data_IF_386120987840
#
_entry.id   IF_386120987840
#
_cell.length_a   1.000
_cell.length_b   1.000
_cell.length_c   1.000
_cell.angle_alpha   90.00
_cell.angle_beta   90.00
_cell.angle_gamma   90.00
#
_symmetry.space_group_name_H-M   'P 1'
#
loop_
_entity.id
_entity.type
_entity.pdbx_description
1 polymer ?
#
# COMPACT_ATOMS: atom_id res chain seq x y z
N UNK A 1 13.26 -0.31 -8.22
CA UNK A 1 14.18 -1.47 -7.46
C UNK A 1 13.49 -1.14 -6.70
N UNK A 2 13.38 -2.50 -5.47
CA UNK A 2 12.69 -2.43 -3.97
C UNK A 2 13.57 -3.83 -3.70
N UNK A 3 13.97 -3.57 -2.40
CA UNK A 3 14.77 -4.07 -1.50
C UNK A 3 14.37 -4.68 -0.01
N UNK A 4 14.17 -5.77 0.33
CA UNK A 4 13.56 -6.20 1.32
C UNK A 4 14.74 -7.19 2.29
N UNK A 5 14.79 -6.86 3.81
CA UNK A 5 13.43 -6.31 4.31
C UNK A 5 13.74 -4.89 4.19
N UNK A 6 12.25 -4.93 4.97
CA UNK A 6 12.39 -3.78 5.58
C UNK A 6 12.69 -2.90 6.73
N UNK A 7 13.37 -1.36 6.41
CA UNK A 7 13.62 -0.76 7.30
C UNK A 7 13.19 -1.09 9.42
N UNK A 8 12.15 -1.23 8.78
CA UNK A 8 11.82 -1.69 10.47
C UNK A 8 12.36 -3.46 10.96
N UNK A 9 12.44 -3.99 10.09
CA UNK A 9 13.00 -5.44 10.32
C UNK A 9 14.10 -5.08 11.36
N UNK A 10 15.29 -3.91 10.93
CA UNK A 10 16.35 -3.68 11.37
C UNK A 10 16.25 -2.81 12.97
N UNK A 11 15.32 -3.35 13.93
CA UNK A 11 15.06 -2.77 15.10
C UNK A 11 16.81 -2.92 15.77
N UNK A 12 16.91 -4.39 15.86
CA UNK A 12 18.11 -5.01 16.37
C UNK A 12 19.37 -5.22 15.54
N UNK A 13 19.49 -4.62 14.41
CA UNK A 13 20.91 -3.91 13.54
C UNK A 13 20.67 -2.67 12.63
N UNK A 14 20.48 -1.86 13.58
CA UNK A 14 20.30 -0.51 12.93
C UNK A 14 21.60 -0.23 11.56
N UNK A 15 22.67 -0.82 11.73
CA UNK A 15 23.54 -0.60 10.80
C UNK A 15 23.22 -1.57 9.54
N UNK A 16 22.92 -2.89 9.67
CA UNK A 16 22.27 -3.18 8.32
C UNK A 16 21.20 -2.62 7.90
N UNK A 17 20.28 -1.83 8.56
CA UNK A 17 19.65 -0.63 7.55
C UNK A 17 20.18 0.43 6.76
N UNK A 18 21.41 1.01 6.96
CA UNK A 18 22.01 1.82 6.02
C UNK A 18 22.90 1.23 5.37
N UNK A 19 23.51 -0.27 5.16
CA UNK A 19 23.68 -1.21 4.59
C UNK A 19 22.68 -1.39 3.12
N UNK A 20 21.46 -2.01 3.53
CA UNK A 20 20.04 -2.07 2.60
C UNK A 20 20.15 -0.54 1.72
N UNK A 21 20.19 0.56 2.46
CA UNK A 21 19.89 1.58 1.67
C UNK A 21 20.79 1.68 0.41
N UNK A 22 22.08 1.56 0.62
CA UNK A 22 23.20 1.60 -0.42
C UNK A 22 22.98 0.89 -1.16
N UNK A 23 22.50 0.12 -1.40
CA UNK A 23 21.93 -1.03 -2.56
C UNK A 23 20.98 0.13 -3.45
N UNK A 24 20.38 0.73 -3.38
CA UNK A 24 19.29 1.92 -3.43
C UNK A 24 20.07 2.91 -4.03
N UNK A 25 20.97 3.60 -3.28
CA UNK A 25 21.82 4.89 -3.53
C UNK A 25 22.92 4.27 -5.03
N UNK A 26 23.84 2.82 -5.12
CA UNK A 26 24.33 2.42 -6.08
C UNK A 26 23.43 2.17 -7.59
N UNK A 27 22.17 1.68 -7.08
CA UNK A 27 21.14 1.40 -8.37
C UNK A 27 21.28 3.11 -8.62
N UNK A 28 20.93 3.92 -8.43
CA UNK A 28 20.19 5.36 -8.64
C UNK A 28 21.74 6.23 -8.93
N UNK A 29 22.82 5.91 -8.64
CA UNK A 29 24.10 6.48 -9.55
C UNK A 29 24.40 5.73 -10.73
N UNK A 30 23.94 4.25 -10.72
CA UNK A 30 24.28 3.96 -12.16
C UNK A 30 23.38 4.29 -13.23
N UNK A 31 22.56 5.33 -12.82
CA UNK A 31 21.47 5.62 -13.99
C UNK A 31 21.31 7.30 -14.07
N UNK A 32 22.21 7.99 -12.87
CA UNK A 32 22.15 9.44 -13.09
C UNK A 32 23.79 9.59 -13.57
N UNK A 33 23.77 10.70 -14.57
CA UNK A 33 25.01 11.02 -14.86
C UNK A 33 26.13 11.27 -13.72
N UNK A 34 27.28 11.12 -13.64
CA UNK A 34 28.09 11.54 -12.41
C UNK A 34 27.81 13.16 -12.31
N UNK A 35 27.72 14.02 -13.55
CA UNK A 35 28.00 14.67 -13.53
C UNK A 35 27.17 16.40 -12.80
N UNK A 36 25.40 15.47 -12.45
CA UNK A 36 24.32 15.44 -12.10
C UNK A 36 23.99 15.12 -10.71
N UNK A 37 25.14 14.40 -9.74
CA UNK A 37 24.89 13.57 -8.48
C UNK A 37 24.85 15.37 -7.67
N UNK A 38 25.62 16.17 -7.44
CA UNK A 38 25.77 17.15 -6.34
C UNK A 38 24.43 17.93 -6.67
N UNK A 39 23.34 17.97 -7.86
CA UNK A 39 22.43 18.94 -7.92
C UNK A 39 21.06 18.11 -7.66
N UNK A 40 21.28 17.06 -7.69
CA UNK A 40 20.13 15.94 -7.72
C UNK A 40 19.97 15.65 -6.14
N UNK A 41 18.68 15.69 -5.30
CA UNK A 41 18.44 15.43 -4.11
C UNK A 41 18.29 14.22 -4.12
N UNK A 42 18.62 13.70 -2.87
CA UNK A 42 18.17 12.34 -2.53
C UNK A 42 17.35 12.47 -1.05
N UNK A 43 16.49 11.67 -0.95
CA UNK A 43 15.14 11.86 0.27
C UNK A 43 14.87 10.36 0.69
N UNK A 44 14.76 10.07 1.91
CA UNK A 44 14.27 8.47 2.53
C UNK A 44 13.00 9.10 3.35
N UNK A 45 11.81 8.41 3.08
CA UNK A 45 10.87 8.78 3.50
C UNK A 45 10.30 7.10 4.26
N UNK A 46 10.63 7.41 5.27
CA UNK A 46 9.80 6.02 6.22
C UNK A 46 8.39 6.18 6.71
N UNK A 47 8.10 4.80 6.75
CA UNK A 47 6.40 4.67 6.59
C UNK A 47 5.81 3.98 7.48
N UNK A 48 5.17 3.31 7.47
CA UNK A 48 4.19 2.97 8.83
C UNK A 48 5.31 1.40 9.54
N UNK A 49 5.79 0.87 8.94
CA UNK A 49 6.91 -0.02 9.36
C UNK A 49 7.22 0.63 10.55
N UNK A 50 8.37 1.62 10.36
CA UNK A 50 8.89 3.02 11.32
C UNK A 50 8.31 3.41 12.39
N UNK A 51 7.13 3.60 11.35
CA UNK A 51 6.10 4.32 13.22
C UNK A 51 5.55 3.54 14.38
N UNK A 52 5.50 1.72 13.71
CA UNK A 52 5.39 1.08 14.81
C UNK A 52 6.24 0.46 15.65
N UNK A 53 7.70 1.50 15.77
CA UNK A 53 9.23 1.42 16.49
C UNK A 53 9.38 2.31 17.50
N UNK A 54 9.58 1.90 18.53
CA UNK A 54 9.99 3.29 19.96
C UNK A 54 11.12 4.44 18.86
N UNK A 55 10.79 5.53 19.00
CA UNK A 55 11.29 6.72 18.83
C UNK A 55 12.85 6.69 18.81
N UNK A 56 13.74 6.17 19.65
CA UNK A 56 14.64 5.71 20.10
C UNK A 56 15.53 4.45 18.74
N UNK A 57 14.62 3.48 18.94
CA UNK A 57 15.01 2.79 17.71
C UNK A 57 15.01 3.42 16.60
N UNK A 58 13.80 4.18 16.22
CA UNK A 58 13.43 5.21 14.65
C UNK A 58 14.48 5.97 14.21
N UNK A 59 15.33 6.88 15.58
CA UNK A 59 16.31 7.32 15.25
C UNK A 59 17.74 6.59 15.21
N UNK A 60 18.24 5.79 15.83
CA UNK A 60 19.15 4.79 15.65
C UNK A 60 19.34 4.46 14.10
N UNK A 61 18.15 3.76 13.46
CA UNK A 61 17.99 3.16 12.18
C UNK A 61 17.93 4.31 11.35
N UNK A 62 17.32 5.69 11.70
CA UNK A 62 17.32 7.29 10.75
C UNK A 62 18.63 7.24 10.43
N UNK A 63 19.57 7.29 11.74
CA UNK A 63 21.23 7.89 11.57
C UNK A 63 21.78 6.85 11.08
N UNK A 64 21.74 5.91 10.80
CA UNK A 64 22.67 4.55 9.98
C UNK A 64 22.43 4.80 8.37
N UNK A 65 21.05 5.32 8.25
CA UNK A 65 20.84 5.33 6.54
C UNK A 65 21.39 7.07 6.24
N UNK A 66 21.40 8.04 7.28
CA UNK A 66 21.72 9.30 6.93
C UNK A 66 23.19 9.19 6.39
N UNK A 67 24.05 8.92 7.53
CA UNK A 67 25.48 8.22 6.89
C UNK A 67 25.51 7.44 5.77
N UNK A 68 24.55 6.66 5.09
CA UNK A 68 24.88 6.32 3.46
C UNK A 68 24.71 7.43 2.84
N UNK A 69 23.81 8.37 3.30
CA UNK A 69 22.85 9.48 2.09
C UNK A 69 24.00 10.40 2.41
N UNK A 70 24.52 10.87 3.03
CA UNK A 70 25.39 12.03 3.31
C UNK A 70 27.19 11.42 2.41
N UNK A 71 26.99 10.01 2.33
CA UNK A 71 28.68 9.99 1.82
C UNK A 71 27.77 9.84 0.33
N UNK A 72 26.68 9.59 -0.07
CA UNK A 72 26.28 8.92 -1.67
C UNK A 72 26.72 10.29 -2.80
N UNK A 73 27.37 11.16 -2.41
CA UNK A 73 27.10 12.32 -3.44
C UNK A 73 26.40 12.84 -4.25
N UNK A 74 24.87 12.53 -4.28
CA UNK A 74 23.82 13.14 -3.93
C UNK A 74 23.58 14.26 -3.24
N UNK A 75 22.88 15.30 -3.74
CA UNK A 75 22.48 16.57 -2.78
C UNK A 75 21.46 15.87 -1.34
N UNK A 76 22.39 16.00 -0.10
CA UNK A 76 21.53 15.61 0.80
C UNK A 76 21.52 16.61 2.37
N UNK A 77 20.26 16.26 2.93
CA UNK A 77 19.84 17.21 4.12
C UNK A 77 19.52 16.13 5.01
N UNK A 78 20.11 15.98 6.69
CA UNK A 78 19.73 14.98 7.38
C UNK A 78 18.60 14.88 7.77
N UNK A 79 17.31 16.12 7.86
CA UNK A 79 15.80 16.35 7.91
C UNK A 79 15.15 15.28 6.49
N UNK A 80 16.06 15.40 5.13
CA UNK A 80 15.13 14.51 4.24
C UNK A 80 15.48 12.64 4.75
N UNK A 81 15.88 12.48 5.51
CA UNK A 81 15.76 11.26 6.03
C UNK A 81 14.48 10.79 7.19
N UNK A 82 13.23 11.10 7.43
CA UNK A 82 12.60 10.97 8.24
C UNK A 82 11.42 9.81 8.15
N UNK A 83 10.65 9.45 9.09
CA UNK A 83 9.29 8.96 9.38
C UNK A 83 8.47 10.03 8.68
N UNK A 84 7.65 10.02 8.19
CA UNK A 84 6.57 10.56 7.85
C UNK A 84 4.94 10.17 8.43
N UNK A 85 3.98 11.47 8.43
CA UNK A 85 2.92 10.71 8.58
C UNK A 85 1.71 10.18 7.93
N UNK A 86 1.00 9.23 8.34
CA UNK A 86 0.51 8.34 7.06
C UNK A 86 -0.83 9.41 6.31
N UNK A 87 -0.86 10.76 6.82
CA UNK A 87 -2.08 11.42 6.28
C UNK A 87 -0.96 12.04 5.13
N UNK A 88 0.07 12.48 5.85
CA UNK A 88 1.15 12.75 4.03
C UNK A 88 1.74 11.61 2.90
N UNK A 89 1.67 10.49 3.65
CA UNK A 89 1.86 9.54 2.45
C UNK A 89 0.66 8.92 1.80
N UNK A 90 -0.70 9.13 2.20
CA UNK A 90 -1.83 9.44 1.32
C UNK A 90 -1.94 10.70 0.28
N UNK A 91 -1.59 11.83 1.08
CA UNK A 91 -1.33 12.86 0.10
C UNK A 91 -0.69 13.25 -0.62
N UNK A 92 0.90 12.57 -0.93
CA UNK A 92 1.63 12.26 -1.65
C UNK A 92 1.14 11.01 -2.60
N UNK A 93 0.42 9.80 -2.38
CA UNK A 93 0.16 9.12 -3.58
C UNK A 93 -0.60 9.76 -4.55
N UNK A 94 -1.80 10.28 -3.82
CA UNK A 94 -2.15 11.63 -4.58
C UNK A 94 -2.30 12.46 -5.33
N UNK A 95 -1.21 13.25 -5.11
CA UNK A 95 -0.74 14.01 -5.78
C UNK A 95 0.15 13.54 -6.71
N UNK A 96 0.84 12.51 -6.73
CA UNK A 96 1.86 11.43 -7.85
C UNK A 96 0.08 10.57 -8.45
N UNK A 97 -0.44 10.25 -8.71
CA UNK A 97 -1.59 9.67 -9.03
C UNK A 97 -2.29 11.05 -10.06
N UNK A 98 -2.80 12.33 -9.83
CA UNK A 98 -3.35 13.20 -10.23
C UNK A 98 -2.23 13.81 -10.77
N UNK A 99 -0.87 13.86 -11.06
CA UNK A 99 -0.37 14.31 -11.83
C UNK A 99 0.03 13.52 -13.25
N UNK A 100 0.07 12.24 -12.84
CA UNK A 100 0.10 11.36 -13.95
C UNK A 100 -1.01 11.66 -14.84
N UNK A 101 -2.48 11.42 -14.18
CA UNK A 101 -3.33 11.37 -15.04
C UNK A 101 -3.94 12.68 -15.58
N UNK A 102 -2.52 13.93 -15.14
CA UNK A 102 -3.13 14.88 -15.95
C UNK A 102 -4.41 15.97 -15.40
N UNK A 103 -4.64 15.72 -13.80
CA UNK A 103 -6.08 15.98 -13.34
C UNK A 103 -5.59 17.42 -12.24
N UNK A 104 -3.86 17.14 -12.07
CA UNK A 104 -3.81 18.38 -11.15
C UNK A 104 -3.46 19.83 -12.14
N UNK A 105 -4.10 20.73 -11.26
CA UNK A 105 -4.66 22.12 -12.10
C UNK A 105 -5.23 22.38 -12.80
N UNK A 106 -6.74 21.37 -12.70
CA UNK A 106 -8.07 21.14 -13.01
C UNK A 106 -9.03 21.65 -11.70
N UNK A 107 -10.28 20.90 -12.39
CA UNK A 107 -11.30 20.66 -11.13
C UNK A 107 -11.12 20.21 -10.00
N UNK A 108 -11.28 20.19 -8.62
CA UNK A 108 -11.14 19.34 -7.57
C UNK A 108 -11.42 18.14 -7.79
N UNK A 109 -13.25 18.44 -8.46
CA UNK A 109 -14.05 17.52 -8.35
C UNK A 109 -14.06 16.46 -9.17
N UNK A 110 -12.88 16.97 -10.14
CA UNK A 110 -12.54 15.43 -11.29
C UNK A 110 -11.27 14.97 -10.96
N UNK A 111 -10.58 14.87 -10.13
CA UNK A 111 -9.68 14.02 -9.66
C UNK A 111 -9.80 12.47 -8.66
N UNK A 112 -8.42 12.13 -9.18
CA UNK A 112 -9.25 10.49 -8.11
C UNK A 112 -8.67 10.48 -7.30
N UNK A 113 -9.82 9.48 -6.48
CA UNK A 113 -8.85 9.59 -5.10
C UNK A 113 -7.76 7.89 -4.72
N UNK A 114 -7.47 8.07 -3.43
CA UNK A 114 -6.54 6.62 -3.84
C UNK A 114 -6.92 6.01 -2.56
N UNK A 115 -6.56 4.73 -2.52
CA UNK A 115 -6.66 3.71 -1.98
C UNK A 115 -5.46 2.77 -1.40
N UNK A 116 -4.18 3.34 -0.91
CA UNK A 116 -3.09 2.69 -0.88
C UNK A 116 -3.04 1.53 0.24
N UNK A 117 -2.46 0.42 -0.23
CA UNK A 117 -2.27 -0.98 0.89
C UNK A 117 -0.90 -1.42 0.75
N UNK A 118 -0.42 -0.44 2.09
CA UNK A 118 0.91 -0.95 1.96
C UNK A 118 1.50 -2.38 3.13
N UNK A 119 2.23 -2.89 4.01
CA UNK A 119 2.15 -3.70 4.18
C UNK A 119 2.00 -3.74 6.36
N UNK A 120 2.03 -2.62 6.91
CA UNK A 120 1.66 -2.18 7.90
C UNK A 120 0.27 -1.05 7.86
N UNK A 121 0.35 -0.50 7.09
CA UNK A 121 -1.34 0.30 6.98
C UNK A 121 -1.83 0.38 5.85
N UNK A 122 -2.83 1.10 5.97
CA UNK A 122 -3.74 1.66 4.55
C UNK A 122 -4.07 2.66 4.55
N UNK A 123 -3.80 3.68 3.10
CA UNK A 123 -4.74 5.15 3.03
C UNK A 123 -5.57 5.39 2.49
N UNK A 124 -6.38 6.47 2.92
CA UNK A 124 -7.55 6.91 2.04
C UNK A 124 -7.37 8.33 2.19
N UNK A 125 -7.61 8.74 0.96
CA UNK A 125 -7.18 10.12 0.58
C UNK A 125 -7.65 10.33 -0.65
N UNK A 126 -8.51 11.69 -0.47
CA UNK A 126 -9.51 12.10 -2.13
C UNK A 126 -10.03 13.62 -1.93
N UNK A 127 -10.32 14.19 -2.57
CA UNK A 127 -11.52 15.36 -2.72
C UNK A 127 -12.76 15.04 -1.84
N UNK A 128 -12.81 15.85 -0.74
CA UNK A 128 -14.44 15.46 0.04
C UNK A 128 -15.36 16.90 -0.80
N UNK A 129 -16.51 16.55 -0.69
CA UNK A 129 -17.03 17.49 -1.08
C UNK A 129 -17.81 18.23 0.25
N UNK A 130 -17.93 17.33 1.40
CA UNK A 130 -18.32 17.74 2.59
C UNK A 130 -17.35 18.51 3.50
N UNK A 131 -17.87 19.09 4.34
CA UNK A 131 -16.74 19.94 5.26
C UNK A 131 -16.24 18.87 6.85
N UNK A 132 -14.60 18.42 6.09
CA UNK A 132 -13.97 17.61 6.91
C UNK A 132 -13.36 18.77 8.85
N UNK A 133 -13.24 17.19 9.37
CA UNK A 133 -12.39 17.85 11.03
C UNK A 133 -11.49 18.20 10.11
N UNK A 134 -10.53 19.44 10.82
CA UNK A 134 -9.27 19.98 10.64
C UNK A 134 -7.95 18.34 10.85
N UNK A 135 -8.25 17.78 11.80
CA UNK A 135 -8.05 16.36 11.96
C UNK A 135 -7.41 15.48 10.56
N UNK A 136 -8.60 15.48 10.24
CA UNK A 136 -8.77 14.82 8.63
C UNK A 136 -8.47 15.44 7.29
N UNK A 137 -8.32 16.63 7.29
CA UNK A 137 -8.51 17.91 6.27
C UNK A 137 -6.41 18.25 5.87
N UNK A 138 -6.40 17.82 4.56
CA UNK A 138 -5.08 18.35 4.25
C UNK A 138 -5.43 19.18 2.88
N UNK A 139 -5.06 20.47 3.27
CA UNK A 139 -4.61 21.77 1.79
C UNK A 139 -3.52 21.15 1.16
N UNK A 140 -3.55 20.98 -0.23
CA UNK A 140 -2.61 21.29 -1.13
C UNK A 140 -3.18 22.18 -2.52
N UNK A 141 -2.14 22.70 -2.99
CA UNK A 141 -1.82 23.42 -3.63
C UNK A 141 -1.13 23.70 -4.81
N UNK A 142 -1.66 23.75 -6.11
CA UNK A 142 -0.95 23.46 -7.11
C UNK A 142 -1.19 24.28 -8.20
N UNK A 143 -0.70 25.04 -8.98
CA UNK A 143 -0.78 26.42 -9.35
C UNK A 143 -1.63 27.15 -8.75
N UNK A 144 -2.77 27.69 -9.22
CA UNK A 144 -3.93 28.82 -8.77
C UNK A 144 -4.84 27.26 -8.19
N UNK A 145 -4.82 26.20 -8.27
CA UNK A 145 -6.18 25.69 -7.32
C UNK A 145 -5.66 25.19 -6.12
N UNK A 146 -6.67 25.54 -5.43
CA UNK A 146 -6.23 24.43 -4.06
C UNK A 146 -7.54 23.01 -3.63
N UNK A 147 -7.00 22.05 -3.04
CA UNK A 147 -7.29 21.07 -3.20
C UNK A 147 -7.30 20.99 -1.65
N UNK A 148 -8.98 20.85 -1.27
CA UNK A 148 -9.54 20.19 0.30
C UNK A 148 -8.96 18.22 0.36
N UNK A 149 -8.49 18.30 1.02
CA UNK A 149 -8.33 16.62 0.71
C UNK A 149 -9.03 16.40 2.24
N UNK A 150 -9.88 15.13 2.33
CA UNK A 150 -9.85 14.21 3.28
C UNK A 150 -8.53 13.19 3.08
N UNK A 151 -7.43 12.77 4.00
CA UNK A 151 -6.55 12.11 3.80
C UNK A 151 -6.62 11.25 5.66
N UNK A 152 -6.66 10.15 5.47
CA UNK A 152 -6.21 9.22 7.09
C UNK A 152 -5.42 7.97 6.70
N UNK A 153 -5.12 7.29 7.97
CA UNK A 153 -3.83 6.51 7.81
C UNK A 153 -4.61 5.36 8.54
N UNK A 154 -4.72 3.96 8.08
CA UNK A 154 -5.47 3.16 9.14
C UNK A 154 -4.14 2.42 9.32
N UNK A 155 -3.44 3.02 10.13
CA UNK A 155 -2.17 1.87 11.14
C UNK A 155 -3.18 0.49 11.52
N UNK A 156 -1.91 -0.35 11.18
CA UNK A 156 -2.07 -1.62 11.61
C UNK A 156 -3.37 -2.44 11.04
N UNK A 157 -4.00 -1.87 9.94
CA UNK A 157 -4.54 -2.66 8.88
C UNK A 157 -3.88 -2.37 7.33
N UNK A 158 -2.80 -2.48 7.63
CA UNK A 158 -1.52 -3.10 6.38
C UNK A 158 -1.96 -4.34 6.04
N UNK A 159 -1.41 -5.20 4.78
CA UNK A 159 -1.46 -6.76 4.43
C UNK A 159 -0.96 -7.52 5.45
N UNK A 160 0.04 -7.04 5.69
CA UNK A 160 1.18 -8.29 6.35
C UNK A 160 1.11 -7.96 7.78
N UNK A 161 0.56 -6.84 8.45
CA UNK A 161 -0.37 -6.72 10.05
C UNK A 161 -1.21 -7.28 10.36
N UNK A 162 -1.72 -7.28 9.08
CA UNK A 162 -3.72 -7.73 8.89
C UNK A 162 -3.45 -9.62 9.09
N UNK A 163 -2.44 -9.92 8.55
CA UNK A 163 -2.54 -11.37 8.24
C UNK A 163 -1.69 -11.84 9.73
N UNK A 164 -0.81 -11.59 9.76
CA UNK A 164 0.24 -11.48 11.52
C UNK A 164 -0.76 -11.48 12.18
N UNK A 165 -1.61 -10.62 12.41
CA UNK A 165 -3.27 -10.20 13.21
C UNK A 165 -4.45 -12.06 13.21
N UNK A 166 -3.96 -12.14 11.75
CA UNK A 166 -5.01 -12.93 11.12
C UNK A 166 -4.21 -14.49 12.12
N UNK A 167 -3.06 -14.84 11.96
CA UNK A 167 -2.33 -16.03 12.68
C UNK A 167 -2.36 -15.89 14.23
N UNK A 168 -1.55 -14.90 14.59
CA UNK A 168 -2.37 -14.77 16.10
C UNK A 168 -3.70 -15.06 16.60
N UNK A 169 -4.70 -14.26 16.18
CA UNK A 169 -5.79 -14.86 16.39
C UNK A 169 -6.21 -15.85 16.20
N UNK A 170 -5.70 -16.86 15.36
CA UNK A 170 -5.99 -18.27 14.63
C UNK A 170 -5.12 -19.31 16.15
N UNK A 171 -4.18 -18.78 16.31
CA UNK A 171 -3.45 -19.54 17.75
C UNK A 171 -4.11 -19.37 18.92
N UNK A 172 -4.74 -18.24 19.11
CA UNK A 172 -5.17 -17.88 20.25
C UNK A 172 -6.46 -18.30 20.82
N UNK A 173 -7.20 -18.85 19.57
CA UNK A 173 -8.58 -19.38 19.25
C UNK A 173 -9.39 -18.07 19.49
N UNK A 174 -9.05 -16.97 19.71
CA UNK A 174 -9.95 -15.45 20.14
C UNK A 174 -11.39 -15.47 18.43
N UNK A 175 -11.10 -16.19 17.14
CA UNK A 175 -11.46 -15.95 16.27
C UNK A 175 -12.85 -16.95 16.15
N UNK A 176 -12.26 -18.61 16.54
CA UNK A 176 -13.25 -19.68 16.77
C UNK A 176 -14.82 -18.87 17.27
N UNK A 177 -14.39 -17.96 18.51
CA UNK A 177 -15.93 -17.75 19.05
C UNK A 177 -16.90 -16.97 18.08
N UNK A 178 -15.95 -16.04 17.11
CA UNK A 178 -16.86 -15.26 16.59
C UNK A 178 -17.60 -16.37 15.15
N UNK A 179 -16.90 -17.08 14.70
CA UNK A 179 -17.22 -18.20 13.80
C UNK A 179 -18.77 -18.93 14.41
N UNK A 180 -18.55 -19.61 15.69
CA UNK A 180 -19.17 -19.96 16.42
C UNK A 180 -20.94 -19.14 16.38
N UNK A 181 -20.91 -17.43 16.25
CA UNK A 181 -21.87 -16.93 16.72
C UNK A 181 -22.81 -16.57 15.57
N UNK A 182 -22.00 -17.13 14.09
CA UNK A 182 -22.66 -16.63 12.64
C UNK A 182 -23.05 -17.58 11.94
N UNK A 183 -22.92 -19.02 12.72
CA UNK A 183 -23.70 -20.02 12.31
C UNK A 183 -24.52 -21.12 13.28
N UNK A 184 -25.70 -20.57 13.85
CA UNK A 184 -26.56 -20.61 15.05
C UNK A 184 -26.94 -22.23 14.77
N UNK A 185 -26.73 -23.00 13.40
CA UNK A 185 -26.93 -24.35 13.38
C UNK A 185 -25.78 -25.61 13.29
N UNK A 186 -24.76 -25.22 13.75
CA UNK A 186 -23.56 -25.61 14.22
C UNK A 186 -22.77 -26.06 15.48
N UNK A 187 -23.87 -25.13 16.42
CA UNK A 187 -23.47 -25.32 17.66
C UNK A 187 -23.15 -26.34 18.34
N UNK A 188 -23.24 -27.54 18.13
CA UNK A 188 -22.94 -28.63 18.96
C UNK A 188 -21.52 -29.81 18.34
N UNK A 189 -21.16 -29.32 16.76
CA UNK A 189 -19.96 -29.68 16.20
C UNK A 189 -18.65 -29.11 17.04
N UNK A 190 -18.91 -27.79 16.80
CA UNK A 190 -17.37 -26.47 16.94
C UNK A 190 -17.10 -26.94 18.72
N UNK A 191 -18.18 -27.25 19.41
CA UNK A 191 -17.53 -27.22 21.02
C UNK A 191 -16.79 -28.36 21.01
N UNK A 192 -16.81 -29.12 20.66
CA UNK A 192 -16.09 -30.49 20.50
C UNK A 192 -14.87 -30.57 19.88
N UNK A 193 -14.97 -29.96 19.14
CA UNK A 193 -13.43 -29.34 18.46
C UNK A 193 -12.42 -28.24 19.29
N UNK A 194 -12.88 -27.77 19.77
CA UNK A 194 -12.61 -26.39 20.70
C UNK A 194 -11.56 -27.66 21.98
N UNK A 195 -12.47 -28.49 22.39
CA UNK A 195 -11.72 -29.11 23.47
C UNK A 195 -11.01 -29.90 23.13
N UNK A 196 -10.22 -29.75 22.03
CA UNK A 196 -9.18 -30.76 21.08
C UNK A 196 -8.23 -29.97 20.82
N UNK A 197 -8.36 -28.82 21.09
CA UNK A 197 -7.31 -27.89 20.47
C UNK A 197 -7.00 -27.52 18.78
N UNK A 198 -8.16 -27.99 18.16
CA UNK A 198 -7.83 -28.01 16.90
C UNK A 198 -8.79 -26.80 16.21
N UNK A 199 -7.49 -25.85 15.53
CA UNK A 199 -8.50 -24.64 15.05
C UNK A 199 -7.73 -25.02 13.47
N UNK A 200 -8.92 -24.26 12.63
CA UNK A 200 -9.39 -24.52 11.04
C UNK A 200 -9.00 -23.19 10.90
N UNK A 201 -7.73 -23.28 9.65
CA UNK A 201 -7.09 -22.25 8.83
C UNK A 201 -7.85 -22.14 7.69
N UNK A 202 -8.98 -21.33 7.05
CA UNK A 202 -9.47 -20.73 6.02
C UNK A 202 -8.77 -20.35 4.99
N UNK A 203 -7.56 -19.31 5.55
CA UNK A 203 -6.94 -18.75 4.82
C UNK A 203 -5.45 -18.71 4.53
N UNK A 204 -5.04 -19.86 4.90
CA UNK A 204 -4.25 -21.04 3.99
C UNK A 204 -4.57 -21.80 3.27
N UNK A 205 -3.87 -21.85 1.77
CA UNK A 205 -4.40 -23.16 0.89
C UNK A 205 -4.83 -24.56 1.39
N UNK A 206 -5.44 -24.99 0.76
CA UNK A 206 -5.88 -26.57 1.13
C UNK A 206 -4.60 -27.60 1.54
N UNK A 207 -4.04 -28.60 1.95
CA UNK A 207 -3.31 -29.22 1.94
C UNK A 207 -1.43 -29.08 2.26
N UNK A 208 -1.80 -27.32 3.05
CA UNK A 208 -0.61 -26.90 3.75
C UNK A 208 -0.67 -27.90 4.86
N UNK A 209 0.66 -27.92 5.64
CA UNK A 209 0.81 -28.44 6.81
C UNK A 209 1.92 -27.99 7.48
N UNK A 210 1.62 -26.83 8.47
CA UNK A 210 2.09 -26.00 9.35
C UNK A 210 4.03 -26.81 10.16
N UNK A 211 4.60 -26.74 9.83
CA UNK A 211 5.76 -27.09 10.68
C UNK A 211 5.85 -26.58 12.35
N UNK A 212 5.90 -27.09 13.24
CA UNK A 212 5.98 -26.94 14.62
C UNK A 212 6.86 -25.40 14.36
N UNK A 213 8.01 -25.78 14.04
CA UNK A 213 9.00 -24.26 14.45
C UNK A 213 8.29 -22.61 13.82
N UNK A 214 7.02 -22.71 12.81
CA UNK A 214 6.75 -21.99 11.53
C UNK A 214 5.85 -20.76 13.18
N UNK A 215 5.76 -21.44 14.49
CA UNK A 215 4.97 -20.53 15.14
C UNK A 215 5.92 -19.47 15.98
N UNK A 216 7.33 -20.00 16.08
CA UNK A 216 7.64 -18.99 17.09
C UNK A 216 8.25 -17.61 16.70
N UNK A 217 7.62 -17.39 15.71
CA UNK A 217 8.41 -15.34 15.01
C UNK A 217 7.41 -14.60 15.18
N UNK A 218 7.72 -14.24 16.42
CA UNK A 218 7.24 -13.11 17.18
C UNK A 218 7.94 -12.38 17.95
N UNK A 219 8.81 -11.48 17.82
CA UNK A 219 9.91 -11.13 18.93
C UNK A 219 9.01 -10.09 20.01
N UNK A 220 7.77 -10.64 20.51
CA UNK A 220 7.03 -9.35 21.32
C UNK A 220 6.09 -10.15 22.47
N UNK A 221 6.83 -10.69 23.37
CA UNK A 221 6.10 -10.98 24.58
C UNK A 221 7.16 -12.63 25.46
N UNK A 222 7.81 -11.85 26.22
CA UNK A 222 8.39 -12.88 27.96
C UNK A 222 7.22 -12.93 28.48
N UNK A 223 6.49 -13.86 27.81
CA UNK A 223 5.83 -14.72 29.05
C UNK A 223 5.54 -15.94 28.74
N UNK A 224 6.27 -16.57 29.97
CA UNK A 224 6.59 -18.24 29.96
C UNK A 224 4.98 -18.50 29.65
N UNK A 225 4.55 -19.36 28.23
CA UNK A 225 4.03 -20.02 27.65
C UNK A 225 3.75 -21.32 27.59
N UNK A 226 2.73 -22.09 28.52
CA UNK A 226 2.76 -23.41 28.94
C UNK A 226 2.59 -23.76 27.52
N UNK A 227 3.00 -25.74 27.57
CA UNK A 227 3.35 -26.01 26.68
C UNK A 227 2.14 -26.84 25.39
N UNK A 228 1.42 -25.93 25.31
CA UNK A 228 0.35 -26.34 24.83
C UNK A 228 0.10 -25.83 23.10
N UNK A 229 0.67 -26.86 22.05
CA UNK A 229 0.38 -26.59 20.93
C UNK A 229 -0.78 -26.84 20.02
N UNK A 230 -1.48 -25.65 19.26
CA UNK A 230 -2.47 -25.87 18.86
C UNK A 230 -2.41 -26.55 17.32
N UNK A 231 -3.25 -27.57 17.22
CA UNK A 231 -3.03 -28.71 16.10
C UNK A 231 -3.90 -27.55 14.50
N UNK A 232 -3.57 -27.33 13.98
CA UNK A 232 -3.90 -26.32 12.66
C UNK A 232 -4.20 -27.12 11.71
N UNK A 233 -5.66 -27.51 11.06
CA UNK A 233 -5.72 -27.73 9.94
C UNK A 233 -6.34 -26.47 8.88
N UNK A 234 -5.67 -26.72 7.51
CA UNK A 234 -5.42 -25.87 6.55
C UNK A 234 -6.83 -26.27 5.81
N UNK A 235 -7.66 -25.36 5.37
CA UNK A 235 -8.91 -25.52 4.52
C UNK A 235 -8.90 -24.78 3.34
N UNK A 236 -8.24 -23.79 2.93
CA UNK A 236 -8.14 -22.97 1.86
C UNK A 236 -9.47 -22.37 1.40
N UNK A 237 -10.65 -21.56 2.21
CA UNK A 237 -11.81 -21.51 2.14
C UNK A 237 -11.64 -20.00 1.95
N UNK A 238 -12.18 -19.74 0.58
CA UNK A 238 -11.92 -18.19 0.74
C UNK A 238 -13.07 -17.03 1.16
N UNK A 239 -14.41 -17.97 1.53
CA UNK A 239 -15.34 -16.97 1.97
C UNK A 239 -15.36 -17.15 3.64
N UNK A 240 -15.01 -18.18 3.98
CA UNK A 240 -14.16 -18.17 5.47
C UNK A 240 -13.31 -17.00 5.70
N UNK A 241 -12.52 -17.50 4.93
CA UNK A 241 -11.27 -16.21 5.21
C UNK A 241 -11.86 -14.81 4.93
N UNK A 242 -12.46 -14.39 4.29
CA UNK A 242 -12.84 -13.27 3.60
C UNK A 242 -13.97 -12.68 5.08
N UNK A 243 -14.48 -13.25 5.89
CA UNK A 243 -15.34 -13.46 6.89
C UNK A 243 -14.21 -12.89 7.91
N UNK A 244 -13.32 -13.88 8.35
CA UNK A 244 -12.16 -13.65 9.22
C UNK A 244 -11.63 -12.50 9.03
N UNK A 245 -11.28 -11.66 7.36
CA UNK A 245 -10.34 -10.80 7.80
C UNK A 245 -11.32 -9.35 7.88
N UNK A 246 -12.85 -9.46 7.46
CA UNK A 246 -13.85 -7.82 7.69
C UNK A 246 -14.20 -8.59 9.24
N UNK A 247 -13.73 -9.59 9.94
CA UNK A 247 -13.89 -9.20 11.64
C UNK A 247 -12.66 -8.84 11.87
N UNK A 248 -11.56 -9.05 11.30
CA UNK A 248 -10.10 -7.97 11.98
C UNK A 248 -10.16 -6.53 11.17
N UNK A 249 -10.90 -6.31 10.12
CA UNK A 249 -11.35 -4.59 10.23
C UNK A 249 -12.31 -4.21 10.91
N UNK A 250 -13.12 -4.91 12.06
CA UNK A 250 -14.43 -4.07 12.45
C UNK A 250 -13.67 -4.11 13.88
N UNK A 251 -12.70 -4.59 14.17
CA UNK A 251 -11.66 -4.98 15.66
C UNK A 251 -11.81 -3.38 16.05
N UNK A 252 -12.04 -3.34 17.30
CA UNK A 252 -11.82 -1.65 18.08
C UNK A 252 -12.83 -0.71 17.48
N UNK A 253 -14.24 -1.37 16.39
CA UNK A 253 -15.55 -1.11 16.20
C UNK A 253 -15.99 -0.43 16.87
N UNK A 254 -16.14 -1.23 18.41
CA UNK A 254 -16.53 -0.57 19.84
C UNK A 254 -16.45 0.72 20.68
N UNK A 255 -15.25 1.22 19.52
CA UNK A 255 -14.54 2.47 20.75
C UNK A 255 -14.56 3.62 19.34
N UNK A 256 -15.63 3.39 18.14
CA UNK A 256 -15.84 4.53 17.68
C UNK A 256 -16.17 5.87 18.35
N UNK A 257 -15.92 7.02 18.01
CA UNK A 257 -16.35 8.16 18.77
C UNK A 257 -16.77 9.17 17.51
N UNK A 258 -17.56 8.81 16.66
CA UNK A 258 -17.71 9.19 15.61
C UNK A 258 -19.09 8.69 14.90
N UNK A 259 -19.97 9.80 14.63
CA UNK A 259 -21.37 8.69 13.77
C UNK A 259 -21.55 7.56 12.88
N UNK A 260 -20.09 7.20 12.34
CA UNK A 260 -20.36 5.79 12.06
C UNK A 260 -18.50 5.94 11.47
N UNK A 261 -18.16 4.11 12.01
CA UNK A 261 -16.90 4.03 11.90
C UNK A 261 -16.88 2.87 10.80
N UNK A 262 -16.11 2.87 9.38
CA UNK A 262 -16.03 1.72 8.84
C UNK A 262 -15.17 0.62 8.93
N UNK A 263 -13.73 1.20 9.28
CA UNK A 263 -12.70 -0.12 9.90
C UNK A 263 -12.27 0.42 11.04
N UNK A 264 -12.41 -0.48 12.25
CA UNK A 264 -11.99 -0.42 13.98
C UNK A 264 -12.94 0.87 14.35
N UNK A 265 -12.29 1.86 14.81
CA UNK A 265 -12.62 3.04 14.94
C UNK A 265 -12.12 4.17 14.42
N UNK A 266 -12.50 4.04 13.19
CA UNK A 266 -12.00 4.81 12.06
C UNK A 266 -13.33 5.04 11.42
N UNK A 267 -13.55 6.62 11.10
CA UNK A 267 -14.23 7.18 10.41
C UNK A 267 -13.73 7.63 8.84
N UNK A 268 -14.52 7.07 8.25
CA UNK A 268 -14.13 7.33 6.69
C UNK A 268 -15.32 7.99 6.13
N UNK A 269 -15.69 9.37 5.78
CA UNK A 269 -16.75 10.00 4.99
C UNK A 269 -17.08 8.88 3.80
N UNK A 270 -18.29 8.89 3.27
CA UNK A 270 -18.93 7.97 2.08
C UNK A 270 -17.60 8.32 0.75
N UNK A 271 -17.15 7.58 0.11
CA UNK A 271 -16.14 7.54 -1.09
C UNK A 271 -16.96 8.36 -2.14
N UNK A 272 -16.46 9.04 -2.56
CA UNK A 272 -17.17 10.22 -4.28
C UNK A 272 -15.83 9.88 -5.13
N UNK A 273 -16.42 9.75 -6.08
CA UNK A 273 -15.96 9.69 -7.67
C UNK A 273 -15.06 8.87 -7.88
N UNK A 274 -14.00 8.70 -8.55
CA UNK A 274 -13.14 7.39 -9.27
C UNK A 274 -11.93 7.55 -8.33
N UNK A 275 -11.33 6.19 -7.91
CA UNK A 275 -10.25 6.17 -7.27
C UNK A 275 -9.42 4.60 -7.75
N UNK A 276 -8.16 4.83 -7.34
CA UNK A 276 -7.07 3.67 -8.04
C UNK A 276 -6.45 3.34 -6.42
N UNK A 277 -6.81 2.25 -6.47
CA UNK A 277 -5.82 1.15 -5.37
C UNK A 277 -4.90 0.73 -5.78
N UNK A 278 -3.76 0.81 -4.95
CA UNK A 278 -2.55 1.02 -5.15
C UNK A 278 -1.51 -0.37 -4.49
N UNK A 279 -0.57 -0.28 -4.24
CA UNK A 279 0.47 -0.87 -3.85
C UNK A 279 0.19 -2.40 -3.82
N UNK A 280 0.07 -3.18 -2.72
CA UNK A 280 -0.54 -4.92 -2.07
C UNK A 280 -1.84 -5.05 -2.81
N UNK A 281 -2.83 -4.28 -3.44
CA UNK A 281 -3.56 -4.33 -4.35
C UNK A 281 -3.10 -4.84 -5.90
N UNK A 282 -2.51 -3.71 -5.99
CA UNK A 282 -1.24 -4.22 -7.44
C UNK A 282 -0.97 -5.38 -7.46
N UNK A 283 -0.03 -5.43 -6.67
CA UNK A 283 1.02 -6.69 -6.63
C UNK A 283 0.05 -8.33 -6.46
N UNK A 284 -1.13 -7.98 -6.04
CA UNK A 284 -1.83 -9.19 -5.56
C UNK A 284 -2.55 -9.22 -6.46
N UNK A 285 -3.47 -8.75 -7.75
CA UNK A 285 -3.79 -8.35 -8.43
C UNK A 285 -2.98 -9.10 -9.77
N UNK A 286 -2.06 -8.48 -9.78
CA UNK A 286 -0.77 -9.38 -10.95
C UNK A 286 -0.72 -10.39 -10.58
N UNK A 287 -0.03 -11.43 -9.12
CA UNK A 287 0.15 -11.76 -9.39
C UNK A 287 -1.23 -13.27 -9.79
N UNK A 288 -2.71 -12.64 -9.51
CA UNK A 288 -3.32 -13.48 -10.54
C UNK A 288 -3.51 -13.43 -11.61
N UNK A 289 -2.69 -12.50 -12.25
CA UNK A 289 -2.60 -11.99 -13.55
C UNK A 289 -3.84 -11.69 -14.15
N UNK A 290 -4.61 -10.37 -13.17
CA UNK A 290 -5.66 -9.82 -13.53
C UNK A 290 -5.08 -8.12 -13.68
N UNK A 291 -5.61 -7.97 -14.85
CA UNK A 291 -5.38 -6.61 -15.88
C UNK A 291 -5.39 -5.42 -14.94
N UNK A 292 -4.71 -4.12 -15.36
CA UNK A 292 -5.09 -2.84 -14.58
C UNK A 292 -6.41 -2.43 -14.11
N UNK A 293 -7.59 -2.80 -15.26
CA UNK A 293 -8.83 -2.30 -14.83
C UNK A 293 -9.54 -3.90 -14.81
N UNK A 294 -9.19 -4.49 -14.23
CA UNK A 294 -10.32 -5.94 -13.34
C UNK A 294 -10.84 -5.37 -12.77
N UNK A 295 -12.12 -6.21 -12.15
CA UNK A 295 -13.30 -5.66 -11.28
C UNK A 295 -13.01 -6.62 -10.08
N UNK A 296 -13.21 -5.89 -8.87
CA UNK A 296 -13.03 -6.63 -7.89
C UNK A 296 -14.05 -7.68 -7.89
N UNK A 297 -14.69 -8.17 -8.83
CA UNK A 297 -15.29 -9.86 -8.71
C UNK A 297 -14.46 -10.87 -8.99
N UNK A 298 -13.37 -10.20 -10.48
CA UNK A 298 -12.53 -11.08 -11.15
C UNK A 298 -11.21 -11.83 -9.78
N UNK A 299 -11.12 -10.26 -8.84
CA UNK A 299 -10.04 -10.81 -7.96
C UNK A 299 -11.20 -11.73 -6.74
N UNK A 300 -12.13 -11.43 -6.38
CA UNK A 300 -12.64 -12.47 -5.61
C UNK A 300 -12.85 -13.93 -6.24
N UNK A 301 -13.00 -14.09 -7.70
CA UNK A 301 -13.35 -15.42 -8.30
C UNK A 301 -11.69 -16.51 -7.81
N UNK A 302 -10.44 -15.23 -8.58
CA UNK A 302 -9.00 -16.03 -8.80
C UNK A 302 -8.93 -16.34 -7.05
N UNK A 303 -9.41 -15.75 -5.84
CA UNK A 303 -8.95 -16.24 -4.90
C UNK A 303 -9.74 -17.15 -4.62
N UNK A 304 -10.97 -17.18 -4.77
CA UNK A 304 -11.65 -18.45 -4.54
C UNK A 304 -10.76 -19.54 -5.30
N UNK A 305 -10.49 -19.33 -6.23
CA UNK A 305 -9.71 -20.68 -7.03
C UNK A 305 -8.59 -20.90 -6.01
N UNK A 306 -7.70 -20.44 -5.79
CA UNK A 306 -6.34 -20.26 -5.18
C UNK A 306 -6.18 -20.87 -4.04
N UNK A 307 -7.08 -19.94 -3.33
CA UNK A 307 -7.44 -20.62 -1.84
C UNK A 307 -7.82 -22.24 -1.74
N UNK A 308 -9.02 -22.86 -3.01
CA UNK A 308 -9.21 -23.93 -2.84
C UNK A 308 -8.53 -24.77 -3.38
N UNK A 309 -7.42 -24.91 -3.97
CA UNK A 309 -6.24 -25.54 -4.97
C UNK A 309 -5.43 -26.01 -3.77
N UNK A 310 -5.18 -27.19 -3.71
CA UNK A 310 -3.71 -28.00 -2.84
C UNK A 310 -2.54 -27.40 -3.57
N UNK A 311 -1.95 -27.36 -2.11
CA UNK A 311 -0.66 -26.63 -1.91
C UNK A 311 0.35 -27.53 -2.85
N UNK A 312 0.64 -28.61 -2.71
CA UNK A 312 1.46 -29.40 -3.88
C UNK A 312 1.43 -28.86 -5.61
N UNK A 313 0.12 -28.54 -5.76
CA UNK A 313 -0.14 -28.43 -7.02
C UNK A 313 0.20 -26.56 -7.43
N UNK A 314 0.24 -26.02 -5.87
CA UNK A 314 0.33 -24.44 -6.24
C UNK A 314 1.75 -24.15 -5.98
N UNK A 315 2.64 -24.88 -5.31
CA UNK A 315 3.94 -25.08 -5.29
C UNK A 315 4.64 -25.61 -6.95
N UNK A 316 4.04 -26.70 -7.73
CA UNK A 316 4.56 -26.31 -8.52
C UNK A 316 4.51 -25.58 -9.84
N UNK A 317 3.33 -24.98 -9.48
CA UNK A 317 2.48 -23.63 -10.52
C UNK A 317 3.90 -22.57 -10.59
N UNK A 318 4.27 -22.45 -9.24
CA UNK A 318 4.51 -21.17 -8.72
C UNK A 318 6.17 -21.49 -8.45
N UNK A 319 6.86 -22.01 -8.98
CA UNK A 319 8.16 -22.39 -8.61
C UNK A 319 9.29 -21.56 -8.16
N UNK A 320 9.19 -20.27 -9.10
CA UNK A 320 9.78 -19.66 -8.49
C UNK A 320 9.97 -18.22 -7.37
N UNK A 321 8.57 -18.54 -6.75
CA UNK A 321 8.40 -17.37 -5.97
C UNK A 321 8.48 -17.88 -4.23
N UNK A 322 9.01 -16.89 -3.59
CA UNK A 322 9.13 -17.48 -1.96
C UNK A 322 7.72 -17.96 -1.02
N UNK A 323 7.80 -18.77 -0.60
CA UNK A 323 7.15 -19.55 -0.34
C UNK A 323 6.35 -19.30 0.63
N UNK A 324 6.53 -17.71 1.42
CA UNK A 324 5.90 -16.98 2.54
C UNK A 324 4.98 -16.60 1.66
N UNK A 325 5.45 -15.56 0.72
CA UNK A 325 4.91 -14.73 -0.39
C UNK A 325 3.50 -16.12 -0.96
N UNK A 326 3.48 -16.86 -1.22
CA UNK A 326 2.77 -18.25 -1.80
C UNK A 326 1.23 -17.98 -0.85
N UNK A 327 1.94 -18.49 0.60
CA UNK A 327 0.74 -18.49 1.41
C UNK A 327 0.23 -17.60 1.76
N UNK A 328 0.78 -16.31 1.96
CA UNK A 328 0.14 -14.91 1.96
C UNK A 328 -1.35 -14.58 1.20
N UNK A 329 -1.10 -15.53 -0.39
CA UNK A 329 -1.76 -15.14 -1.41
C UNK A 329 -3.17 -15.34 -1.28
N UNK A 330 -3.99 -16.16 -0.47
CA UNK A 330 -5.36 -16.69 -0.12
C UNK A 330 -5.63 -15.44 0.78
N UNK A 331 -4.94 -15.31 1.83
CA UNK A 331 -5.19 -14.11 3.37
C UNK A 331 -5.56 -13.13 2.05
N UNK A 332 -4.54 -12.48 1.43
CA UNK A 332 -4.53 -11.11 0.53
C UNK A 332 -5.81 -10.95 -0.29
N UNK A 333 -6.08 -11.81 -1.15
CA UNK A 333 -7.16 -11.40 -2.13
C UNK A 333 -8.24 -11.72 -1.20
N UNK A 334 -8.60 -12.60 -0.07
CA UNK A 334 -9.89 -12.37 0.76
C UNK A 334 -9.70 -11.14 1.55
N UNK A 335 -8.47 -10.26 2.27
CA UNK A 335 -8.35 -9.33 3.01
C UNK A 335 -8.61 -7.94 1.90
N UNK A 336 -8.08 -8.14 0.83
CA UNK A 336 -8.28 -7.04 -0.08
C UNK A 336 -10.00 -6.69 0.05
N UNK A 337 -10.79 -7.99 -0.61
CA UNK A 337 -12.12 -7.88 -1.14
C UNK A 337 -13.01 -7.47 -0.14
N UNK A 338 -12.65 -7.83 1.33
CA UNK A 338 -13.28 -7.20 2.40
C UNK A 338 -12.86 -6.02 3.06
N UNK A 339 -11.70 -5.44 2.52
CA UNK A 339 -11.59 -4.00 2.73
C UNK A 339 -12.46 -3.15 1.78
N UNK A 340 -12.45 -3.74 0.58
CA UNK A 340 -12.87 -2.82 -0.24
C UNK A 340 -14.18 -2.62 -0.85
N UNK A 341 -14.71 -3.92 -0.72
CA UNK A 341 -16.01 -4.24 -0.80
C UNK A 341 -16.92 -4.27 0.33
N UNK A 342 -16.93 -4.78 1.34
CA UNK A 342 -17.46 -5.00 2.61
C UNK A 342 -16.90 -3.94 3.95
N UNK A 343 -16.24 -2.85 3.75
CA UNK A 343 -15.88 -1.94 4.43
C UNK A 343 -16.00 -0.71 3.95
N UNK A 344 -15.26 -0.63 2.40
CA UNK A 344 -15.88 1.28 1.94
C UNK A 344 -16.51 1.28 0.59
N UNK A 345 -17.56 -0.17 0.76
CA UNK A 345 -18.56 -0.04 -0.23
C UNK A 345 -18.47 -0.05 -1.64
N UNK A 346 -17.30 -0.29 -2.14
CA UNK A 346 -16.72 -0.40 -3.70
C UNK A 346 -17.53 -1.67 -3.99
N UNK A 347 -18.44 -1.34 -5.22
CA UNK A 347 -18.93 -2.16 -6.04
C UNK A 347 -18.17 -3.25 -6.63
N UNK A 348 -18.73 -4.77 -6.57
CA UNK A 348 -17.71 -5.68 -7.37
C UNK A 348 -18.07 -5.68 -8.77
N UNK A 349 -18.97 -5.38 -9.16
CA UNK A 349 -18.57 -4.88 -10.75
C UNK A 349 -19.33 -3.28 -11.38
N UNK A 350 -18.44 -2.70 -12.22
CA UNK A 350 -18.61 -1.30 -12.33
C UNK A 350 -20.12 -1.13 -13.50
N UNK A 351 -20.75 -2.25 -13.60
CA UNK A 351 -21.62 -2.28 -14.77
C UNK A 351 -23.43 -2.41 -13.89
N UNK A 352 -23.53 -2.87 -12.38
CA UNK A 352 -25.03 -2.78 -12.07
C UNK A 352 -25.25 -1.73 -11.23
N UNK A 353 -24.45 -0.79 -11.72
CA UNK A 353 -25.19 0.89 -11.31
C UNK A 353 -25.00 1.82 -12.15
N UNK A 354 -25.44 1.23 -13.68
CA UNK A 354 -26.03 2.70 -14.20
C UNK A 354 -27.40 3.45 -13.62
N UNK A 355 -27.16 3.98 -13.12
CA UNK A 355 -28.34 5.06 -12.42
C UNK A 355 -28.50 4.63 -10.97
N UNK A 356 -27.81 4.33 -10.07
CA UNK A 356 -28.09 4.74 -8.64
C UNK A 356 -26.94 5.80 -7.87
N UNK A 357 -27.60 6.52 -7.46
CA UNK A 357 -26.53 7.86 -7.10
C UNK A 357 -25.48 7.78 -6.15
N UNK A 358 -24.13 7.61 -7.10
CA UNK A 358 -23.27 6.94 -6.16
C UNK A 358 -21.93 5.82 -7.33
N UNK A 359 -21.75 6.71 -8.01
CA UNK A 359 -21.04 5.81 -9.00
C UNK A 359 -19.57 5.95 -9.05
N UNK A 360 -19.26 5.18 -7.74
CA UNK A 360 -17.77 4.52 -7.42
C UNK A 360 -17.01 3.86 -8.28
N UNK A 361 -16.11 4.22 -9.22
CA UNK A 361 -15.43 3.29 -10.10
C UNK A 361 -13.72 3.29 -9.66
N UNK A 362 -13.11 2.02 -9.32
CA UNK A 362 -12.25 1.75 -8.92
C UNK A 362 -11.51 0.77 -10.27
N UNK A 363 -10.03 1.64 -10.18
CA UNK A 363 -9.33 0.65 -10.66
C UNK A 363 -8.15 0.49 -10.18
N UNK A 364 -7.36 -0.71 -10.43
CA UNK A 364 -6.34 -1.30 -9.86
C UNK A 364 -5.01 -0.98 -10.38
N UNK A 365 -4.47 0.06 -9.80
CA UNK A 365 -3.29 0.36 -10.49
C UNK A 365 -1.73 0.04 -9.77
N UNK A 366 -0.86 -0.20 -10.87
CA UNK A 366 0.81 -0.68 -9.96
C UNK A 366 1.40 1.17 -10.15
N UNK A 367 1.32 2.12 -9.28
CA UNK A 367 1.62 2.95 -8.94
C UNK A 367 2.35 3.10 -7.56
N UNK A 368 3.70 2.81 -7.64
CA UNK A 368 4.44 3.33 -6.16
C UNK A 368 4.41 4.79 -6.28
N UNK A 369 4.08 5.41 -5.52
CA UNK A 369 4.42 6.95 -5.38
C UNK A 369 5.31 7.87 -5.35
N UNK A 370 6.65 6.92 -5.50
CA UNK A 370 8.03 7.33 -5.50
C UNK A 370 8.32 7.08 -7.52
N UNK A 371 7.73 6.40 -8.24
CA UNK A 371 8.08 5.99 -9.79
C UNK A 371 7.10 6.89 -10.65
N UNK A 372 7.49 7.89 -11.61
CA UNK A 372 6.56 7.81 -12.50
C UNK A 372 6.41 6.79 -13.49
N UNK A 373 7.53 5.85 -13.30
CA UNK A 373 7.45 5.21 -14.50
C UNK A 373 6.37 3.71 -14.05
N UNK A 374 6.22 3.60 -12.62
CA UNK A 374 4.87 2.77 -12.23
C UNK A 374 3.55 3.08 -12.78
N UNK A 375 3.19 4.45 -12.73
CA UNK A 375 2.16 5.18 -13.34
C UNK A 375 2.35 5.07 -14.93
N UNK A 376 3.33 5.27 -15.65
CA UNK A 376 3.41 5.05 -17.46
C UNK A 376 3.33 3.45 -17.68
N UNK A 377 3.33 2.40 -16.86
CA UNK A 377 3.12 1.01 -17.10
C UNK A 377 1.86 0.85 -16.72
N UNK A 378 1.12 1.26 -15.73
CA UNK A 378 0.17 1.15 -15.36
C UNK A 378 -0.92 1.86 -16.18
N UNK A 379 -0.70 2.84 -17.39
CA UNK A 379 -1.92 3.20 -18.39
C UNK A 379 -1.77 2.64 -19.79
N UNK A 380 -1.28 1.45 -20.05
CA UNK A 380 -1.22 1.01 -21.33
C UNK A 380 -0.10 1.32 -22.43
N UNK A 381 0.87 2.06 -22.15
CA UNK A 381 1.92 2.27 -22.94
C UNK A 381 2.26 1.53 -23.25
N UNK A 382 2.27 0.58 -24.42
CA UNK A 382 3.42 -0.17 -24.91
C UNK A 382 4.59 -0.05 -25.87
N UNK A 383 6.19 -0.89 -25.63
CA UNK A 383 6.99 -0.26 -25.64
C UNK A 383 7.27 -0.16 -27.10
N UNK A 384 6.72 -0.69 -28.03
CA UNK A 384 6.60 -0.90 -29.41
C UNK A 384 5.55 -0.03 -30.57
N UNK A 385 4.50 0.87 -30.14
CA UNK A 385 3.86 1.61 -31.03
C UNK A 385 3.73 3.07 -31.00
N UNK A 386 4.84 3.67 -31.37
CA UNK A 386 5.19 5.13 -31.90
C UNK A 386 5.26 5.79 -33.28
N UNK A 387 4.41 5.17 -34.25
CA UNK A 387 4.03 5.74 -35.73
C UNK A 387 2.85 6.62 -34.96
N UNK A 388 3.31 7.97 -35.19
CA UNK A 388 2.41 9.22 -35.48
C UNK A 388 1.76 8.96 -36.73
N UNK A 389 0.19 9.41 -37.29
CA UNK A 389 0.28 9.94 -38.39
C UNK A 389 0.16 11.66 -37.85
N UNK A 390 0.52 12.64 -38.91
CA UNK A 390 0.70 13.79 -38.76
C UNK A 390 -0.57 14.55 -38.74
N UNK A 391 -0.21 15.80 -38.18
CA UNK A 391 -1.19 16.90 -38.11
C UNK A 391 -1.25 17.54 -36.70
N UNK A 392 -0.90 18.25 -36.43
CA UNK A 392 -1.60 19.63 -35.87
C UNK A 392 -0.20 20.70 -36.30
N UNK A 393 -0.04 21.35 -37.50
CA UNK A 393 0.57 22.63 -37.71
C UNK A 393 0.02 23.81 -37.27
N UNK A 394 0.95 24.73 -36.40
CA UNK A 394 0.77 25.93 -36.29
C UNK A 394 0.42 26.47 -35.22
N UNK A 395 0.99 27.13 -33.95
CA UNK A 395 0.58 28.18 -33.18
C UNK A 395 0.71 27.91 -31.71
N UNK A 396 2.37 28.37 -31.18
CA UNK A 396 2.46 29.07 -29.99
C UNK A 396 2.21 27.78 -28.87
N UNK A 397 3.74 26.90 -28.32
CA UNK A 397 4.11 26.59 -27.65
C UNK A 397 5.83 26.30 -27.57
N UNK A 398 6.09 27.36 -27.24
CA UNK A 398 7.78 26.95 -26.76
C UNK A 398 8.24 26.39 -25.78
N UNK A 399 7.85 25.09 -25.80
CA UNK A 399 8.61 24.17 -24.04
C UNK A 399 8.61 22.76 -24.60
N UNK A 400 8.80 22.44 -25.59
CA UNK A 400 8.57 20.71 -25.96
C UNK A 400 9.82 20.47 -26.61
N UNK A 401 11.26 20.95 -27.00
CA UNK A 401 12.28 20.80 -27.27
C UNK A 401 13.56 20.66 -26.42
N UNK A 402 13.83 19.54 -25.53
CA UNK A 402 14.68 19.07 -25.32
C UNK A 402 14.75 17.89 -24.56
N UNK A 403 13.61 16.73 -24.95
CA UNK A 403 14.15 15.45 -24.26
C UNK A 403 14.33 14.63 -25.45
N UNK A 404 15.75 14.62 -26.28
CA UNK A 404 16.21 13.37 -27.00
C UNK A 404 17.62 12.74 -26.02
N UNK A 405 17.33 11.23 -25.66
CA UNK A 405 18.24 10.86 -25.39
C UNK A 405 18.68 10.90 -23.95
N UNK A 406 17.84 10.06 -23.28
CA UNK A 406 18.47 9.40 -22.09
C UNK A 406 17.75 8.47 -21.27
N UNK A 407 17.43 7.36 -21.29
CA UNK A 407 16.72 6.54 -20.66
C UNK A 407 17.16 6.10 -18.86
N UNK A 408 16.41 6.69 -18.18
CA UNK A 408 16.57 6.97 -16.73
C UNK A 408 15.19 6.60 -15.84
N UNK A 409 14.81 5.17 -15.25
CA UNK A 409 14.15 4.62 -14.30
C UNK A 409 14.36 5.40 -13.09
N UNK A 410 12.94 5.84 -13.14
CA UNK A 410 12.71 6.89 -11.56
C UNK A 410 13.48 8.17 -11.86
N UNK A 411 13.13 9.26 -12.48
CA UNK A 411 13.75 10.84 -12.77
C UNK A 411 12.30 11.87 -12.12
N UNK A 412 12.22 11.69 -11.18
CA UNK A 412 10.57 12.87 -10.93
C UNK A 412 11.38 14.32 -11.44
N UNK A 413 11.06 15.27 -12.13
CA UNK A 413 11.54 16.52 -12.30
C UNK A 413 10.93 17.55 -11.63
N UNK A 414 9.66 17.23 -10.65
CA UNK A 414 8.83 17.67 -9.82
C UNK A 414 8.76 18.60 -8.65
N UNK A 415 9.69 17.88 -8.08
CA UNK A 415 10.11 18.25 -6.70
C UNK A 415 10.00 19.67 -5.47
N UNK A 416 10.99 20.23 -6.83
CA UNK A 416 10.92 21.65 -6.70
C UNK A 416 10.05 22.81 -6.27
N UNK A 417 8.23 22.27 -6.74
CA UNK A 417 7.38 22.47 -6.20
C UNK A 417 6.56 21.77 -5.10
N UNK A 418 6.88 20.78 -5.09
CA UNK A 418 6.80 20.21 -3.79
C UNK A 418 7.60 20.57 -2.38
N UNK A 419 8.43 20.64 -2.97
CA UNK A 419 9.66 21.04 -1.58
C UNK A 419 8.69 22.77 -0.79
N UNK A 420 7.99 23.17 -1.14
CA UNK A 420 6.89 24.38 -0.89
C UNK A 420 5.68 24.22 -0.03
N UNK A 421 5.74 22.95 -0.04
CA UNK A 421 4.56 21.93 0.66
C UNK A 421 4.93 21.86 2.56
N UNK A 422 6.74 22.36 2.60
CA UNK A 422 6.88 22.84 4.26
C UNK A 422 6.97 24.52 3.62
N UNK A 423 6.44 25.07 5.04
CA UNK A 423 6.29 26.23 5.21
C UNK A 423 6.16 27.47 4.38
N UNK A 424 5.22 28.32 5.33
CA UNK A 424 4.64 29.88 5.03
C UNK A 424 5.69 30.85 4.57
N UNK A 425 5.59 30.33 2.80
CA UNK A 425 6.18 31.82 2.45
C UNK A 425 5.84 32.07 0.76
N UNK A 426 5.03 33.00 0.29
CA UNK A 426 4.95 33.72 -0.82
C UNK A 426 5.99 33.91 -1.63
N UNK A 427 5.88 33.50 -2.70
CA UNK A 427 7.13 34.16 -4.13
C UNK A 427 7.17 34.01 -5.33
N UNK A 428 6.85 34.58 -6.40
CA UNK A 428 7.03 34.76 -7.59
C UNK A 428 7.82 34.22 -8.52
N UNK A 429 7.70 33.87 -9.50
CA UNK A 429 8.28 33.09 -10.80
C UNK A 429 9.55 33.20 -11.23
N UNK A 430 10.45 32.55 -10.75
CA UNK A 430 11.82 32.53 -12.41
C UNK A 430 11.67 30.81 -12.70
N UNK A 431 12.09 30.85 -13.79
CA UNK A 431 12.59 29.63 -14.57
C UNK A 431 13.80 28.70 -13.98
N UNK A 432 13.29 27.68 -13.17
CA UNK A 432 14.83 27.10 -12.60
C UNK A 432 14.66 25.60 -13.49
N UNK A 433 15.49 25.30 -14.02
CA UNK A 433 15.85 23.58 -14.26
C UNK A 433 14.87 22.76 -13.77
N UNK A 434 14.70 22.25 -14.19
CA UNK A 434 14.08 20.85 -12.76
C UNK A 434 15.39 20.02 -12.29
N UNK A 435 15.81 20.33 -10.65
CA UNK A 435 16.12 19.65 -9.71
C UNK A 435 15.58 18.23 -10.33
N UNK A 436 16.60 17.42 -10.51
CA UNK A 436 15.68 16.03 -9.99
C UNK A 436 15.94 15.65 -8.52
N UNK A 437 14.89 14.38 -8.45
CA UNK A 437 14.65 14.30 -6.67
C UNK A 437 14.10 12.35 -6.42
N UNK A 438 15.79 12.12 -6.09
CA UNK A 438 15.36 10.55 -5.91
C UNK A 438 14.98 10.68 -3.90
N UNK A 439 13.64 9.25 -4.26
CA UNK A 439 12.91 9.22 -3.15
C UNK A 439 12.96 7.71 -2.42
N UNK A 440 13.40 7.43 -1.67
CA UNK A 440 13.71 6.14 -0.62
C UNK A 440 12.33 5.82 -0.25
N UNK A 441 11.52 5.44 -0.78
CA UNK A 441 10.37 4.92 0.37
C UNK A 441 10.84 3.33 0.93
N UNK A 442 10.72 3.26 2.17
CA UNK A 442 11.11 1.76 2.54
C UNK A 442 10.14 1.51 3.77
N UNK A 443 9.28 0.88 3.88
CA UNK A 443 8.15 -0.05 4.18
C UNK A 443 8.82 -0.83 5.62
#
# INVERSE_FOLDING_TARGET
MRVNPGLSSFAEDPDGAGRSVLELVEFAKNRIPKESWRETEIRLMATAGMRMLDVEVQERILDSCRKVLRGSGFKFSDNWASVITGSDEGVYAWVVANYALGTLGGDPLETTGIIELGGASAQVTFVSREAMLPLFSRTVKFGNVTYNLYSHSLLHFGLNVAHDSWREALISGDLNLVFESLNSSRQFAASQYIQKGLHIDPCTPAGYSYNVDSWKSSPSSHSEKSQYQPTVQTRGNFSECRSAALTLLQKGKESCSYQHCDIGSNFIPKLQGKFLATENFFHTSKFFGLGPHAYLSKLMTAGQEYCGEDWLKLKKKYISHDKEDLLRHCFSSAYIVALLHDSLGIGMDDESNRGKKGDQRMRVQGSCWCSNHGCCAAFGWEEEQWAFPSWCSIGQMKAVQFCRSLWVCGLVSFWPQMAALEFKTTFTSSVAIPNFVIVLVLD
#
